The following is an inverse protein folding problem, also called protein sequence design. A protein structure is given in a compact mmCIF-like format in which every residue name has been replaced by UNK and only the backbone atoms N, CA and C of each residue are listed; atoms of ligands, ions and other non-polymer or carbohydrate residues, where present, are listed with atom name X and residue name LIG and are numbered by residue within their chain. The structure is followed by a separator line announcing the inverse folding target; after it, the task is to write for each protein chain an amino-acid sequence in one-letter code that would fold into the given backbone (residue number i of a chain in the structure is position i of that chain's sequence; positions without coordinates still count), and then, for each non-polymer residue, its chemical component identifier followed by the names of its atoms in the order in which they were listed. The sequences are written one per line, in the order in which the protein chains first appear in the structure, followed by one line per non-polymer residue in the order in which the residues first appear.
data_IF_113478219207
#
_entry.id   IF_113478219207
#
_cell.length_a   1.000
_cell.length_b   1.000
_cell.length_c   1.000
_cell.angle_alpha   90.00
_cell.angle_beta   90.00
_cell.angle_gamma   90.00
#
_symmetry.space_group_name_H-M   'P 1'
#
loop_
_entity.id
_entity.type
_entity.pdbx_description
1 polymer ?
#
# COMPACT_ATOMS: atom_id res chain seq x y z
N UNK A 1 22.53 -2.35 -15.29
CA UNK A 1 21.31 -1.84 -15.48
C UNK A 1 20.75 -1.28 -14.62
N UNK A 2 21.30 -0.05 -14.48
CA UNK A 2 20.70 0.74 -13.06
C UNK A 2 19.91 1.54 -13.33
N UNK A 3 18.67 0.63 -12.59
CA UNK A 3 17.45 1.93 -12.08
C UNK A 3 17.50 3.10 -11.43
N UNK A 4 17.33 3.98 -12.21
CA UNK A 4 17.30 5.45 -12.27
C UNK A 4 15.73 5.80 -11.62
N UNK A 5 15.78 5.15 -10.46
CA UNK A 5 14.43 5.76 -9.76
C UNK A 5 14.51 7.46 -9.50
N UNK A 6 14.05 8.18 -10.64
CA UNK A 6 14.43 9.67 -10.11
C UNK A 6 13.29 9.70 -8.72
N UNK A 7 14.17 10.11 -7.09
CA UNK A 7 13.66 10.23 -5.68
C UNK A 7 12.84 11.77 -5.89
N UNK A 8 11.47 12.00 -6.53
CA UNK A 8 11.03 13.15 -6.16
C UNK A 8 10.24 13.11 -4.60
N UNK A 9 11.20 13.67 -3.88
CA UNK A 9 10.42 13.72 -2.31
C UNK A 9 9.45 14.34 -2.22
N UNK A 10 9.14 15.01 -3.43
CA UNK A 10 7.24 16.11 -3.39
C UNK A 10 6.35 15.10 -3.39
N UNK A 11 6.36 13.69 -3.99
CA UNK A 11 5.32 12.97 -3.66
C UNK A 11 5.61 11.90 -2.69
N UNK A 12 6.44 11.92 -1.90
CA UNK A 12 6.87 10.74 -1.01
C UNK A 12 6.14 10.98 0.08
N UNK A 13 5.76 12.38 0.48
CA UNK A 13 4.37 12.79 1.49
C UNK A 13 3.09 12.23 1.39
N UNK A 14 2.67 12.35 0.11
CA UNK A 14 1.10 11.99 -0.79
C UNK A 14 0.87 10.75 -0.46
N UNK A 15 1.87 9.56 -0.56
CA UNK A 15 1.40 7.96 -0.42
C UNK A 15 2.52 7.41 1.07
N UNK A 16 1.42 7.15 1.79
CA UNK A 16 1.53 6.20 2.84
C UNK A 16 1.14 5.27 2.95
N UNK A 17 2.40 4.20 2.36
CA UNK A 17 1.81 2.92 2.39
C UNK A 17 1.73 2.04 4.19
N UNK A 18 2.40 2.53 4.77
CA UNK A 18 2.53 2.28 6.19
C UNK A 18 1.36 2.69 6.80
N UNK A 19 0.69 1.52 7.37
CA UNK A 19 0.24 2.14 9.03
C UNK A 19 0.54 2.95 9.61
N UNK A 20 0.06 3.52 10.66
CA UNK A 20 0.42 5.12 11.74
C UNK A 20 1.12 4.02 12.35
N UNK A 21 0.54 3.21 12.83
CA UNK A 21 1.03 2.31 13.97
C UNK A 21 2.49 0.99 13.65
N UNK A 22 2.71 1.33 12.06
CA UNK A 22 3.83 0.67 11.17
C UNK A 22 3.48 -0.93 12.03
N UNK A 23 2.54 -1.73 12.14
CA UNK A 23 2.44 -2.68 12.01
C UNK A 23 1.45 -3.55 10.93
N UNK A 24 1.37 -2.65 10.07
CA UNK A 24 0.90 -3.14 8.53
C UNK A 24 0.87 -2.04 7.48
N UNK A 25 0.78 -2.96 6.36
CA UNK A 25 1.44 -2.17 4.77
C UNK A 25 -0.40 -2.41 4.16
N UNK A 26 -0.74 -1.37 3.32
CA UNK A 26 -1.89 -1.08 2.15
C UNK A 26 -0.94 -1.15 0.98
N UNK A 27 -1.43 -2.06 0.34
CA UNK A 27 -1.52 -2.59 -1.08
C UNK A 27 -2.84 -2.91 -2.25
N UNK A 28 -2.57 -2.48 -3.47
CA UNK A 28 -3.44 -3.01 -4.05
C UNK A 28 -3.15 -4.53 -4.54
N UNK A 29 -3.69 -5.31 -4.86
CA UNK A 29 -3.83 -6.93 -5.31
C UNK A 29 -4.18 -7.60 -5.69
N UNK A 30 -4.22 -8.25 -6.90
CA UNK A 30 -5.14 -8.42 -8.14
C UNK A 30 -6.15 -9.93 -7.52
N UNK A 31 -7.31 -9.99 -7.33
CA UNK A 31 -7.86 -11.22 -7.29
C UNK A 31 -9.15 -11.05 -8.52
N UNK A 32 -8.53 -12.46 -9.16
CA UNK A 32 -9.90 -13.03 -10.20
C UNK A 32 -9.59 -11.57 -11.23
N UNK A 33 -8.67 -11.43 -11.39
CA UNK A 33 -8.57 -10.08 -12.73
C UNK A 33 -9.14 -8.40 -12.02
N UNK A 34 -9.63 -9.09 -10.99
CA UNK A 34 -9.84 -7.58 -9.91
C UNK A 34 -9.10 -6.90 -9.39
N UNK A 35 -8.91 -5.74 -9.09
CA UNK A 35 -7.64 -5.04 -7.97
C UNK A 35 -8.73 -4.69 -6.87
N UNK A 36 -8.35 -5.01 -6.01
CA UNK A 36 -9.03 -5.21 -4.65
C UNK A 36 -7.21 -4.19 -4.12
N UNK A 37 -7.92 -2.80 -2.88
CA UNK A 37 -6.84 -2.88 -2.13
C UNK A 37 -6.68 -3.33 -0.93
N UNK A 38 -6.20 -4.37 -0.18
CA UNK A 38 -5.46 -5.15 0.92
C UNK A 38 -4.51 -4.78 1.81
N UNK A 39 -4.82 -4.85 2.98
CA UNK A 39 -4.19 -4.85 4.65
C UNK A 39 -3.12 -6.08 4.25
N UNK A 40 -2.15 -5.82 4.03
CA UNK A 40 -0.82 -6.98 4.95
C UNK A 40 -0.65 -6.39 6.22
N UNK A 41 -0.55 -7.56 7.32
CA UNK A 41 -0.14 -7.17 8.75
C UNK A 41 1.38 -7.68 8.46
N UNK A 42 2.35 -7.21 9.83
CA UNK A 42 3.46 -7.94 9.85
C UNK A 42 3.35 -8.90 10.71
N UNK A 43 2.12 -9.38 11.53
CA UNK A 43 2.38 -10.75 12.40
C UNK A 43 2.19 -11.95 11.23
N UNK A 44 1.70 -11.86 10.06
CA UNK A 44 1.79 -12.97 9.15
C UNK A 44 0.41 -13.03 8.92
N UNK A 45 -0.39 -13.85 8.30
CA UNK A 45 -1.67 -13.95 7.74
C UNK A 45 -2.04 -13.60 6.68
N UNK A 46 -3.77 -13.93 6.54
CA UNK A 46 -3.92 -13.44 5.04
C UNK A 46 -4.02 -11.86 4.66
N UNK A 47 -3.87 -11.52 3.48
CA UNK A 47 -4.38 -10.63 3.45
C UNK A 47 -6.23 -9.98 3.80
N UNK A 48 -6.55 -8.95 4.16
CA UNK A 48 -7.53 -8.82 4.43
C UNK A 48 -7.84 -7.23 3.21
N UNK A 49 -8.70 -7.60 2.36
CA UNK A 49 -9.05 -6.72 1.28
C UNK A 49 -10.88 -5.79 1.72
N UNK A 50 -10.46 -4.82 1.63
CA UNK A 50 -10.90 -3.60 2.21
C UNK A 50 -12.40 -2.70 1.21
N UNK A 51 -11.76 -2.57 -0.25
CA UNK A 51 -12.42 -2.29 -0.96
C UNK A 51 -11.72 -3.09 -2.49
N UNK A 52 -12.30 -2.78 -3.62
CA UNK A 52 -11.77 -2.33 -4.95
C UNK A 52 -10.91 -0.94 -5.05
N UNK A 53 -10.37 -1.44 -6.01
CA UNK A 53 -9.24 -0.50 -6.41
C UNK A 53 -7.81 -0.35 -6.46
N UNK A 54 -7.29 0.19 -7.10
CA UNK A 54 -5.44 0.51 -7.78
C UNK A 54 -5.20 1.73 -6.66
N UNK A 55 -5.19 2.44 -6.04
CA UNK A 55 -4.49 3.44 -5.19
C UNK A 55 -5.28 3.79 -4.09
N UNK A 56 -4.56 3.38 -2.85
CA UNK A 56 -4.53 3.89 -1.23
C UNK A 56 -3.18 4.36 -0.50
N UNK A 57 -3.84 4.85 0.50
CA UNK A 57 -2.85 5.25 1.53
C UNK A 57 -3.63 5.78 2.82
N UNK A 58 -2.87 5.99 3.62
CA UNK A 58 -3.07 6.01 4.97
C UNK A 58 -3.31 7.61 5.76
N UNK A 59 -4.35 7.82 6.23
CA UNK A 59 -4.48 9.17 7.02
C UNK A 59 -3.92 9.29 8.47
N UNK A 60 -2.99 10.45 8.46
CA UNK A 60 -2.73 10.70 10.02
C UNK A 60 -3.78 10.38 10.71
N UNK A 61 -3.43 10.25 12.06
CA UNK A 61 -4.54 10.23 12.93
C UNK A 61 -4.10 11.60 13.71
#
# INVERSE_FOLDING_TARGET
MTQFLPFFDQYALSHRLWSPASDALVLPHVIDNTPHITIASLGGGPLRAIAEGSTAFWSMG
#
